data_IF_325972983676
#
_entry.id   IF_325972983676
#
_cell.length_a   1.000
_cell.length_b   1.000
_cell.length_c   1.000
_cell.angle_alpha   90.00
_cell.angle_beta   90.00
_cell.angle_gamma   90.00
#
_symmetry.space_group_name_H-M   'P 1'
#
loop_
_entity.id
_entity.type
_entity.pdbx_description
1 polymer ?
#
# COMPACT_ATOMS: atom_id res chain seq x y z
N UNK A 1 28.91 8.62 -0.28
CA UNK A 1 27.83 7.98 -0.65
C UNK A 1 26.39 8.47 0.03
N UNK A 2 25.74 9.47 0.19
CA UNK A 2 24.76 10.55 0.67
C UNK A 2 24.01 9.37 1.26
N UNK A 3 23.07 9.55 2.80
CA UNK A 3 22.32 9.20 3.20
C UNK A 3 21.06 10.07 3.09
N UNK A 4 19.92 9.64 2.42
CA UNK A 4 18.50 10.17 2.12
C UNK A 4 17.81 10.01 3.50
N UNK A 5 17.76 10.61 4.01
CA UNK A 5 16.11 10.27 4.77
C UNK A 5 14.99 10.62 4.44
N UNK A 6 14.40 9.12 4.08
CA UNK A 6 12.86 8.84 3.65
C UNK A 6 11.86 8.96 4.49
N UNK A 7 10.83 9.72 4.57
CA UNK A 7 9.61 10.02 5.06
C UNK A 7 8.89 8.69 4.63
N UNK A 8 8.47 7.45 5.43
CA UNK A 8 7.73 6.87 5.48
C UNK A 8 6.58 6.72 6.62
N UNK A 9 5.64 5.92 6.37
CA UNK A 9 4.48 5.28 7.50
C UNK A 9 4.49 3.82 6.74
N UNK A 10 3.88 3.02 7.86
CA UNK A 10 3.03 2.18 7.63
C UNK A 10 1.85 1.88 7.95
N UNK A 11 0.89 1.06 7.03
CA UNK A 11 -0.19 1.44 7.04
C UNK A 11 -0.33 -0.57 7.18
N UNK A 12 -1.34 -1.10 7.79
CA UNK A 12 -1.92 -2.25 7.29
C UNK A 12 -2.18 -2.49 5.97
N UNK A 13 -2.63 -1.31 5.46
CA UNK A 13 -3.27 -2.07 4.09
C UNK A 13 -2.45 -1.88 2.81
N UNK A 14 -1.09 -0.66 3.35
CA UNK A 14 -0.62 -0.32 1.97
C UNK A 14 1.23 -1.05 2.23
N UNK A 15 1.51 -1.41 3.51
CA UNK A 15 2.83 -1.65 3.78
C UNK A 15 3.71 -0.51 4.20
N UNK A 16 4.93 -0.89 3.65
CA UNK A 16 6.36 0.39 3.68
C UNK A 16 5.75 2.22 2.72
N UNK A 17 4.66 2.76 3.32
CA UNK A 17 4.57 3.73 2.20
C UNK A 17 5.04 4.59 2.00
N UNK A 18 6.46 5.34 1.40
CA UNK A 18 7.14 6.16 1.14
C UNK A 18 6.57 7.72 1.01
N UNK A 19 5.95 8.60 1.75
CA UNK A 19 5.69 10.02 2.00
C UNK A 19 6.55 10.94 0.60
N UNK A 20 5.83 10.65 -0.52
CA UNK A 20 7.05 12.21 -1.53
C UNK A 20 5.34 13.06 -0.85
N UNK A 21 6.19 13.91 -0.18
CA UNK A 21 5.61 15.02 0.29
C UNK A 21 5.38 16.31 -0.86
N UNK A 22 4.61 15.79 -1.36
CA UNK A 22 4.08 16.86 -2.61
C UNK A 22 2.62 17.39 -1.83
N UNK A 23 2.29 18.15 -1.24
CA UNK A 23 1.33 18.93 -0.56
C UNK A 23 0.48 19.35 -1.92
N UNK A 24 0.70 19.62 -3.22
CA UNK A 24 0.13 19.25 -4.69
C UNK A 24 -0.46 17.80 -4.82
N UNK A 25 0.15 17.20 -4.56
CA UNK A 25 -0.48 15.43 -4.78
C UNK A 25 -1.82 15.37 -3.77
N UNK A 26 -1.51 15.37 -2.45
CA UNK A 26 -2.73 15.84 -1.49
C UNK A 26 -3.98 16.00 -2.16
N UNK A 27 -3.68 17.96 -2.49
CA UNK A 27 -4.95 18.70 -2.60
C UNK A 27 -5.60 18.49 -4.07
N UNK A 28 -4.79 17.21 -5.08
CA UNK A 28 -5.44 16.70 -6.09
C UNK A 28 -5.99 15.96 -5.74
N UNK A 29 -5.64 15.20 -5.07
CA UNK A 29 -6.48 13.69 -4.40
C UNK A 29 -7.99 13.97 -3.61
N UNK A 30 -7.44 15.39 -2.87
CA UNK A 30 -8.76 15.62 -2.34
C UNK A 30 -9.61 15.82 -3.26
N UNK A 31 -9.48 16.90 -4.29
CA UNK A 31 -10.62 17.40 -4.91
C UNK A 31 -11.18 16.33 -6.04
N UNK A 32 -9.73 15.48 -6.38
CA UNK A 32 -10.66 14.08 -7.07
C UNK A 32 -11.94 13.20 -6.50
N UNK A 33 -11.32 13.24 -5.38
CA UNK A 33 -12.72 12.21 -4.15
C UNK A 33 -13.52 13.19 -4.01
N UNK A 34 -13.63 14.48 -3.64
CA UNK A 34 -15.09 15.46 -2.55
C UNK A 34 -14.97 16.49 -3.77
N UNK A 35 -14.84 16.51 -5.01
CA UNK A 35 -14.78 18.02 -5.92
C UNK A 35 -14.84 19.16 -5.11
N UNK A 36 -15.47 19.72 -5.31
CA UNK A 36 -15.92 21.34 -4.49
C UNK A 36 -16.06 20.96 -3.22
N UNK A 37 -16.61 20.24 -2.81
CA UNK A 37 -17.16 19.85 -1.16
C UNK A 37 -16.40 20.16 -0.19
N UNK A 38 -15.06 19.86 -0.58
CA UNK A 38 -13.53 19.82 0.46
C UNK A 38 -13.40 21.43 0.02
N UNK A 39 -12.49 22.14 1.09
CA UNK A 39 -11.49 23.30 0.82
C UNK A 39 -10.66 23.14 1.73
N UNK A 40 -9.28 23.08 1.15
CA UNK A 40 -8.43 23.14 2.23
C UNK A 40 -7.66 24.69 2.12
N UNK A 41 -7.87 25.30 3.51
CA UNK A 41 -6.90 26.41 3.25
C UNK A 41 -5.59 26.59 4.14
N UNK A 42 -4.50 27.25 3.76
CA UNK A 42 -3.62 27.38 4.41
C UNK A 42 -3.68 28.48 5.87
N UNK A 43 -3.84 28.40 7.28
CA UNK A 43 -3.93 29.39 8.57
C UNK A 43 -2.10 30.08 8.77
N UNK A 44 -2.48 30.96 8.18
CA UNK A 44 -0.53 31.48 8.51
C UNK A 44 -0.55 31.93 10.06
N UNK A 45 -1.42 32.04 11.19
CA UNK A 45 -1.64 32.55 12.17
C UNK A 45 -0.84 31.06 12.94
N UNK A 46 -1.79 30.07 12.88
CA UNK A 46 -1.47 28.53 13.27
C UNK A 46 -0.16 28.01 12.92
N UNK A 47 -0.13 28.32 11.55
CA UNK A 47 0.61 27.17 10.30
C UNK A 47 0.34 26.11 10.40
N UNK A 48 -1.35 25.92 9.82
CA UNK A 48 -1.98 24.85 9.48
C UNK A 48 -2.70 24.99 8.78
N UNK A 49 -2.64 23.80 8.11
CA UNK A 49 -3.65 23.35 6.85
C UNK A 49 -5.05 22.92 7.49
N UNK A 50 -6.67 24.08 7.22
CA UNK A 50 -7.63 23.74 8.01
C UNK A 50 -8.46 22.78 6.77
N UNK A 51 -9.32 22.33 7.03
CA UNK A 51 -10.21 21.33 5.91
C UNK A 51 -11.57 21.77 6.69
N UNK A 52 -12.02 22.42 5.45
CA UNK A 52 -13.17 22.50 5.54
C UNK A 52 -14.41 21.76 4.60
N UNK A 53 -15.64 21.19 4.86
CA UNK A 53 -16.47 20.66 4.25
C UNK A 53 -17.79 22.18 4.06
N UNK A 54 -17.86 22.51 2.62
CA UNK A 54 -18.99 23.18 2.21
C UNK A 54 -20.05 22.23 1.85
N UNK A 55 -21.13 22.60 2.94
CA UNK A 55 -22.48 21.68 3.27
C UNK A 55 -23.48 22.18 2.07
N UNK A 56 -24.03 21.69 1.96
CA UNK A 56 -25.31 21.68 0.76
C UNK A 56 -26.69 22.75 1.52
N UNK A 57 -26.56 22.84 2.83
CA UNK A 57 -26.85 24.09 3.58
C UNK A 57 -26.65 25.49 3.40
N UNK A 58 -25.42 25.75 2.54
CA UNK A 58 -24.66 26.78 2.50
C UNK A 58 -23.76 27.47 3.23
N UNK A 59 -23.60 26.49 4.68
CA UNK A 59 -22.52 26.59 5.66
C UNK A 59 -21.67 25.60 5.65
N UNK A 60 -20.05 26.05 5.67
CA UNK A 60 -19.02 25.94 6.04
C UNK A 60 -18.86 25.36 7.70
N UNK A 61 -18.32 23.99 7.22
CA UNK A 61 -18.24 23.16 8.56
C UNK A 61 -16.74 22.98 8.85
N UNK A 62 -16.40 22.81 9.80
CA UNK A 62 -14.50 22.57 10.04
C UNK A 62 -14.81 21.19 10.26
N UNK A 63 -13.92 20.40 9.39
CA UNK A 63 -13.61 18.84 9.87
C UNK A 63 -12.74 18.72 10.89
N UNK A 64 -11.41 19.44 10.60
CA UNK A 64 -9.91 19.01 11.07
C UNK A 64 -8.99 20.23 10.51
N UNK A 65 -8.06 20.61 11.67
CA UNK A 65 -6.82 21.12 11.28
C UNK A 65 -5.72 20.26 11.29
N UNK A 66 -4.54 20.59 10.68
CA UNK A 66 -3.13 19.36 10.71
C UNK A 66 -2.12 20.38 10.01
N UNK A 67 -0.94 20.26 11.22
CA UNK A 67 0.39 20.92 10.62
C UNK A 67 1.28 20.45 9.16
N UNK A 68 0.34 18.95 8.83
CA UNK A 68 1.45 18.91 7.63
C UNK A 68 0.31 18.07 6.55
N UNK A 69 0.09 18.40 5.53
CA UNK A 69 -0.52 17.91 4.38
C UNK A 69 0.63 16.83 3.47
N UNK A 70 -0.12 15.33 4.09
CA UNK A 70 0.44 14.37 3.69
C UNK A 70 -0.68 12.76 3.69
N UNK A 71 -0.38 11.88 3.34
CA UNK A 71 -1.46 10.81 3.31
C UNK A 71 -2.27 10.45 4.45
N UNK A 72 -1.62 10.47 5.59
CA UNK A 72 -2.63 10.56 6.80
C UNK A 72 -3.75 11.58 6.71
N UNK A 73 -3.57 12.54 6.15
CA UNK A 73 -4.90 13.33 6.05
C UNK A 73 -5.89 12.65 5.11
N UNK A 74 -5.50 12.22 4.10
CA UNK A 74 -6.52 11.19 3.56
C UNK A 74 -7.23 10.20 3.99
N UNK A 75 -6.43 9.41 4.94
CA UNK A 75 -7.10 8.16 5.92
C UNK A 75 -8.04 9.01 6.85
N UNK A 76 -7.40 9.86 7.33
CA UNK A 76 -8.57 10.40 8.55
C UNK A 76 -9.55 11.54 7.60
N UNK A 77 -9.54 12.59 6.62
CA UNK A 77 -10.55 12.50 5.34
C UNK A 77 -12.00 11.29 5.75
N UNK A 78 -11.36 10.03 5.01
CA UNK A 78 -11.87 8.96 4.11
C UNK A 78 -12.62 8.48 5.80
N UNK A 79 -11.89 7.96 6.87
CA UNK A 79 -12.70 7.93 7.46
C UNK A 79 -13.67 8.57 8.64
N UNK A 80 -13.63 9.96 8.36
CA UNK A 80 -14.57 10.99 9.16
C UNK A 80 -15.74 11.16 8.11
N UNK A 81 -15.69 10.55 6.82
CA UNK A 81 -16.94 10.83 5.93
C UNK A 81 -17.74 9.25 6.04
N UNK A 82 -19.15 10.10 6.52
CA UNK A 82 -19.81 8.41 7.20
C UNK A 82 -20.43 7.91 5.52
N UNK A 83 -20.63 8.67 4.59
CA UNK A 83 -20.81 8.57 3.19
C UNK A 83 -19.72 7.67 2.29
N UNK A 84 -18.23 7.79 2.74
CA UNK A 84 -17.70 6.97 1.97
C UNK A 84 -17.71 5.10 2.73
N UNK A 85 -18.27 4.89 3.39
CA UNK A 85 -18.33 3.69 3.95
C UNK A 85 -18.84 2.53 2.79
N UNK A 86 -19.15 3.48 1.49
CA UNK A 86 -19.38 2.90 0.11
C UNK A 86 -18.58 3.27 -0.88
N UNK A 87 -17.34 3.92 -0.62
CA UNK A 87 -16.18 4.23 -1.43
C UNK A 87 -15.45 2.32 -1.47
N UNK A 88 -16.04 1.59 -2.14
CA UNK A 88 -14.84 0.65 -3.38
C UNK A 88 -13.86 1.44 -3.90
N UNK A 89 -12.65 1.26 -3.21
CA UNK A 89 -11.80 1.63 -4.38
C UNK A 89 -11.78 0.67 -5.57
N UNK A 90 -11.81 1.03 -6.56
CA UNK A 90 -11.44 0.22 -7.57
C UNK A 90 -10.15 -0.39 -7.86
N UNK A 91 -8.79 0.08 -7.70
CA UNK A 91 -7.76 -0.71 -7.44
C UNK A 91 -7.84 -1.49 -6.33
N UNK A 92 -8.18 -1.38 -5.28
CA UNK A 92 -8.57 -2.02 -4.32
C UNK A 92 -9.09 -4.44 -4.81
N UNK A 93 -9.85 -3.27 -5.20
CA UNK A 93 -10.57 -4.71 -5.91
C UNK A 93 -9.52 -5.69 -7.10
N UNK A 94 -8.82 -4.56 -7.85
CA UNK A 94 -7.69 -5.71 -8.64
C UNK A 94 -6.65 -5.98 -8.31
N UNK A 95 -6.32 -5.31 -7.40
CA UNK A 95 -5.05 -5.54 -6.46
C UNK A 95 -5.33 -7.25 -5.47
N UNK A 96 -6.13 -7.01 -4.73
CA UNK A 96 -6.88 -8.61 -4.08
C UNK A 96 -6.16 -9.29 -5.17
N UNK A 97 -7.23 -9.29 -6.48
CA UNK A 97 -7.84 -10.43 -7.46
C UNK A 97 -6.01 -10.55 -8.10
N UNK A 98 -4.70 -9.73 -8.03
CA UNK A 98 -3.72 -10.03 -8.06
C UNK A 98 -2.97 -10.81 -7.39
N UNK A 99 -2.77 -10.47 -5.83
CA UNK A 99 -2.51 -10.75 -4.81
C UNK A 99 -2.86 -12.48 -4.14
N UNK A 100 -4.30 -12.65 -4.64
CA UNK A 100 -5.14 -14.07 -4.48
C UNK A 100 -4.41 -14.77 -5.81
N UNK A 101 -3.83 -14.76 -7.12
CA UNK A 101 -3.37 -14.89 -8.23
C UNK A 101 -1.60 -15.23 -7.55
N UNK A 102 -1.07 -14.84 -6.84
CA UNK A 102 0.56 -14.69 -6.50
C UNK A 102 0.68 -15.45 -5.41
N UNK A 103 -0.20 -15.41 -4.44
CA UNK A 103 -1.01 -16.40 -3.67
C UNK A 103 -0.68 -18.19 -3.52
N UNK A 104 -1.49 -18.10 -4.44
CA UNK A 104 -1.68 -19.26 -5.49
C UNK A 104 -0.40 -19.74 -6.14
N UNK A 105 0.15 -19.38 -6.74
CA UNK A 105 1.10 -19.31 -7.73
C UNK A 105 2.51 -20.03 -7.14
N UNK A 106 2.73 -19.00 -5.47
CA UNK A 106 3.28 -19.22 -4.56
C UNK A 106 3.45 -20.94 -3.71
N UNK A 107 1.54 -20.89 -3.92
CA UNK A 107 1.36 -21.82 -2.48
C UNK A 107 1.61 -23.45 -3.56
N UNK A 108 1.67 -23.41 -5.44
CA UNK A 108 1.77 -24.32 -6.29
C UNK A 108 3.47 -24.63 -6.69
N UNK A 109 4.18 -23.50 -6.19
CA UNK A 109 5.75 -23.49 -6.52
C UNK A 109 6.27 -24.22 -4.88
N UNK A 110 5.41 -23.50 -4.01
CA UNK A 110 5.97 -24.43 -2.70
C UNK A 110 5.72 -26.04 -2.49
N UNK A 111 4.07 -26.83 -3.10
CA UNK A 111 4.05 -27.81 -3.37
C UNK A 111 5.19 -28.69 -4.16
N UNK A 112 5.58 -28.18 -5.24
CA UNK A 112 6.47 -28.48 -6.35
C UNK A 112 7.65 -28.90 -5.33
N UNK A 113 8.00 -27.65 -4.34
CA UNK A 113 8.96 -27.63 -4.01
C UNK A 113 9.61 -28.90 -2.93
N UNK A 114 8.10 -29.02 -2.33
CA UNK A 114 8.45 -30.31 -0.87
C UNK A 114 8.44 -31.30 -2.12
N UNK A 115 7.49 -31.80 -3.38
CA UNK A 115 8.01 -33.53 -3.64
C UNK A 115 9.21 -33.49 -4.30
N UNK A 116 9.55 -32.63 -4.90
CA UNK A 116 10.49 -32.71 -5.08
C UNK A 116 12.01 -32.65 -4.24
N UNK A 117 11.93 -32.11 -2.96
CA UNK A 117 12.62 -32.58 -1.74
C UNK A 117 12.17 -33.84 -0.92
N UNK A 118 11.02 -34.35 -1.26
CA UNK A 118 10.08 -35.67 -0.88
C UNK A 118 11.20 -36.87 -2.01
N UNK A 119 11.21 -36.92 -3.12
CA UNK A 119 11.39 -37.32 -4.45
C UNK A 119 12.93 -37.87 -3.38
N UNK A 120 14.16 -36.38 -3.62
CA UNK A 120 15.41 -35.91 -3.35
C UNK A 120 15.78 -37.03 -1.64
N UNK A 121 14.71 -37.01 -0.64
CA UNK A 121 15.45 -37.13 0.44
C UNK A 121 14.63 -38.94 0.26
N UNK A 122 14.12 -39.49 -0.42
CA UNK A 122 14.14 -40.81 -0.84
C UNK A 122 15.00 -41.48 -1.50
N UNK A 123 15.53 -40.70 -2.61
CA UNK A 123 16.88 -41.23 -3.21
C UNK A 123 18.20 -41.09 -2.31
N UNK A 124 18.10 -40.13 -1.72
CA UNK A 124 19.20 -40.09 -0.68
C UNK A 124 19.38 -41.32 0.35
N UNK A 125 18.16 -41.67 0.36
CA UNK A 125 18.27 -42.95 1.87
C UNK A 125 18.27 -44.28 1.53
N UNK A 126 17.51 -44.14 0.34
CA UNK A 126 16.90 -45.73 -0.20
C UNK A 126 18.66 -46.36 -0.92
N UNK A 127 19.52 -45.72 -0.56
CA UNK A 127 20.80 -46.15 -0.75
C UNK A 127 21.72 -46.27 -2.41
N UNK A 128 20.80 -44.99 -3.35
CA UNK A 128 21.77 -45.01 -5.06
C UNK A 128 22.09 -44.45 -4.65
N UNK A 129 23.48 -44.83 -4.99
CA UNK A 129 24.86 -43.96 -5.33
C UNK A 129 24.62 -43.05 -6.55
N UNK A 130 24.59 -41.92 -6.31
CA UNK A 130 24.72 -41.08 -7.44
C UNK A 130 26.13 -41.12 -8.48
N UNK A 131 26.27 -41.68 -9.23
CA UNK A 131 26.94 -41.63 -10.18
C UNK A 131 27.50 -40.19 -11.01
N UNK A 132 28.25 -39.55 -10.41
CA UNK A 132 28.51 -38.46 -10.71
C UNK A 132 29.81 -38.99 -11.78
N UNK A 133 29.69 -38.62 -13.65
CA UNK A 133 30.51 -39.35 -14.22
C UNK A 133 31.80 -37.91 -14.01
N UNK A 134 32.64 -38.20 -13.64
CA UNK A 134 34.31 -37.54 -13.68
C UNK A 134 34.15 -37.13 -14.78
N UNK A 135 34.33 -36.50 -14.99
CA UNK A 135 35.14 -35.67 -16.53
C UNK A 135 36.13 -36.44 -17.06
N UNK A 136 36.43 -36.77 -18.28
CA UNK A 136 36.83 -37.94 -19.30
C UNK A 136 38.32 -36.31 -18.99
N UNK A 137 38.88 -36.18 -18.43
CA UNK A 137 40.15 -35.58 -18.86
C UNK A 137 41.71 -35.99 -19.31
N UNK A 138 41.85 -36.07 -20.26
CA UNK A 138 43.42 -36.20 -20.92
C UNK A 138 43.73 -37.63 -21.44
#
# INVERSE_FOLDING_TARGET
MELRAIKCFYTDRDGLVELEDDVLSIVRQVRDLYGDRIKITWEPTTQHYVLIENSEDGNERLIFTTPELDGRVLDRLIASDSRVRGYKDAYDEAERDQDRAQAAEDAASMEKVRDAGEQLHWVLNSGSRIFIPRGVDG
#
